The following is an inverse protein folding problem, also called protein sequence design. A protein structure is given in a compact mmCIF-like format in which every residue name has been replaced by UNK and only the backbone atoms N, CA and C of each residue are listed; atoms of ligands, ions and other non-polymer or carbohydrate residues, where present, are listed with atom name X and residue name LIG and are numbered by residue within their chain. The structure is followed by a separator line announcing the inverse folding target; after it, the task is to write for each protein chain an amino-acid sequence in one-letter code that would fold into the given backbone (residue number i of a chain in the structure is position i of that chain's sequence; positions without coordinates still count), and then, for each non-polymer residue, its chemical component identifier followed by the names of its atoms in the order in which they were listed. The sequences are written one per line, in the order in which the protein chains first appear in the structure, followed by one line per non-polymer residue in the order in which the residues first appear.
data_IF_522493069185
#
_entry.id   IF_522493069185
#
_cell.length_a   1.000
_cell.length_b   1.000
_cell.length_c   1.000
_cell.angle_alpha   90.00
_cell.angle_beta   90.00
_cell.angle_gamma   90.00
#
_symmetry.space_group_name_H-M   'P 1'
#
loop_
_entity.id
_entity.type
_entity.pdbx_description
1 polymer ?
#
# COMPACT_ATOMS: atom_id res chain seq x y z
N UNK A 1 -22.12 11.61 -6.24
CA UNK A 1 -22.25 10.04 -6.96
C UNK A 1 -21.11 9.28 -6.21
N UNK A 2 -21.05 7.71 -5.55
CA UNK A 2 -19.84 7.62 -5.10
C UNK A 2 -18.80 7.21 -6.26
N UNK A 3 -17.39 7.69 -6.49
CA UNK A 3 -16.66 7.40 -7.04
C UNK A 3 -15.76 6.07 -7.08
N UNK A 4 -15.33 4.86 -7.53
CA UNK A 4 -14.33 4.32 -7.35
C UNK A 4 -13.13 5.04 -7.75
N UNK A 5 -11.81 4.95 -6.85
CA UNK A 5 -10.82 5.64 -7.33
C UNK A 5 -9.29 4.22 -6.96
N UNK A 6 -8.80 4.31 -8.02
CA UNK A 6 -7.59 3.34 -7.73
C UNK A 6 -6.71 4.28 -7.94
N UNK A 7 -5.58 4.14 -6.89
CA UNK A 7 -4.41 4.76 -6.93
C UNK A 7 -3.41 3.91 -6.77
N UNK A 8 -2.21 4.14 -7.41
CA UNK A 8 -1.20 3.37 -7.21
C UNK A 8 -0.52 3.49 -5.71
N UNK A 9 0.91 2.74 -5.94
CA UNK A 9 1.55 2.52 -3.96
C UNK A 9 2.16 3.67 -4.19
N UNK A 10 3.10 4.58 -4.98
CA UNK A 10 3.37 5.71 -5.29
C UNK A 10 2.74 7.09 -5.02
N UNK A 11 1.62 6.91 -4.66
CA UNK A 11 0.21 8.23 -5.16
C UNK A 11 0.29 8.75 -3.37
N UNK A 12 0.70 10.18 -3.62
CA UNK A 12 0.99 10.85 -2.22
C UNK A 12 0.00 10.84 -1.35
N UNK A 13 -1.35 10.07 -1.55
CA UNK A 13 -2.14 10.18 -0.76
C UNK A 13 -2.41 8.81 0.15
N UNK A 14 -1.12 8.40 -0.19
CA UNK A 14 -0.45 7.13 0.92
C UNK A 14 0.80 7.34 1.60
N UNK A 15 0.67 7.57 3.21
CA UNK A 15 2.02 8.28 3.73
C UNK A 15 2.62 7.05 4.88
N UNK A 16 3.87 6.92 3.77
CA UNK A 16 4.13 5.64 4.61
C UNK A 16 5.08 5.86 5.90
N UNK A 17 5.28 5.04 6.54
CA UNK A 17 6.69 5.23 7.54
C UNK A 17 8.26 5.11 6.94
N UNK A 18 8.70 5.18 7.54
CA UNK A 18 10.29 5.30 7.37
C UNK A 18 10.55 3.92 6.55
N UNK A 19 10.21 2.83 7.79
CA UNK A 19 10.40 1.40 6.85
C UNK A 19 10.03 0.88 5.32
N UNK A 20 10.20 1.68 4.75
CA UNK A 20 9.10 1.49 3.31
C UNK A 20 9.88 1.81 2.50
N UNK A 21 10.46 1.01 1.41
CA UNK A 21 11.44 1.57 0.06
C UNK A 21 11.11 0.86 -0.88
N UNK A 22 10.81 1.83 -2.09
CA UNK A 22 10.50 1.73 -3.53
C UNK A 22 11.49 0.68 -4.03
N UNK A 23 11.30 -0.01 -4.97
CA UNK A 23 12.13 -1.24 -5.36
C UNK A 23 12.65 -0.92 -6.76
N UNK A 24 13.74 -1.63 -6.55
CA UNK A 24 14.88 -1.35 -7.85
C UNK A 24 14.30 -1.80 -9.29
N UNK A 25 14.32 -0.54 -10.21
CA UNK A 25 13.62 -0.46 -11.60
C UNK A 25 14.13 -1.56 -12.44
N UNK A 26 15.41 -2.40 -11.89
CA UNK A 26 15.61 -3.10 -12.71
C UNK A 26 14.89 -4.83 -11.99
N UNK A 27 14.01 -5.11 -11.26
CA UNK A 27 13.27 -5.64 -10.68
C UNK A 27 12.42 -6.67 -12.24
N UNK A 28 12.72 -8.35 -12.53
CA UNK A 28 12.38 -8.86 -13.70
C UNK A 28 10.26 -8.75 -13.55
N UNK A 29 10.21 -8.67 -12.39
CA UNK A 29 9.21 -8.86 -11.94
C UNK A 29 7.82 -7.54 -11.77
N UNK A 30 8.63 -6.41 -11.86
CA UNK A 30 8.13 -4.82 -11.81
C UNK A 30 7.09 -4.85 -12.65
N UNK A 31 6.96 -5.67 -14.21
CA UNK A 31 5.95 -5.18 -15.19
C UNK A 31 4.63 -6.03 -14.09
N UNK A 32 4.22 -6.80 -13.58
CA UNK A 32 3.59 -7.92 -13.01
C UNK A 32 3.01 -6.63 -11.77
N UNK A 33 3.16 -5.81 -11.29
CA UNK A 33 2.63 -4.79 -10.17
C UNK A 33 1.80 -3.47 -11.05
N UNK A 34 0.97 -2.87 -10.59
CA UNK A 34 0.14 -1.88 -10.87
C UNK A 34 1.25 -0.69 -11.10
N UNK A 35 1.15 0.16 -12.29
CA UNK A 35 2.28 1.29 -12.95
C UNK A 35 3.60 0.75 -13.03
N UNK A 36 3.77 -0.94 -12.77
CA UNK A 36 5.40 -1.03 -12.52
C UNK A 36 5.65 -0.13 -11.33
N UNK A 37 5.33 -0.18 -10.38
CA UNK A 37 5.79 0.41 -9.35
C UNK A 37 5.06 -0.51 -8.09
N UNK A 38 5.96 -0.70 -6.76
CA UNK A 38 5.90 -0.99 -5.20
C UNK A 38 6.41 -0.46 -4.32
N UNK A 39 5.78 -0.69 -3.38
CA UNK A 39 6.35 -0.10 -2.10
C UNK A 39 6.95 -1.36 -1.07
N UNK A 40 8.18 -2.17 -0.74
CA UNK A 40 7.93 -3.12 0.25
C UNK A 40 8.63 -2.60 1.37
N UNK A 41 7.96 -3.15 2.58
CA UNK A 41 8.56 -3.23 3.99
C UNK A 41 9.60 -3.82 4.51
N UNK A 42 10.87 -3.10 4.53
CA UNK A 42 11.61 -3.49 4.94
C UNK A 42 12.13 -3.73 6.45
N UNK A 43 11.47 -3.32 7.30
CA UNK A 43 11.27 -3.81 9.30
C UNK A 43 9.64 -4.51 9.52
N UNK A 44 9.86 -4.96 10.84
CA UNK A 44 9.00 -5.05 11.69
C UNK A 44 8.12 -3.86 11.76
N UNK A 45 6.72 -3.11 11.99
CA UNK A 45 6.13 -2.41 12.83
C UNK A 45 6.06 -0.93 11.60
N UNK A 46 6.56 -1.36 10.48
CA UNK A 46 6.60 -0.92 9.12
C UNK A 46 4.60 -0.31 8.88
N UNK A 47 4.31 0.93 8.70
CA UNK A 47 2.86 1.24 8.52
C UNK A 47 2.44 2.06 7.58
N UNK A 48 1.45 1.98 6.83
CA UNK A 48 1.33 3.26 6.31
C UNK A 48 -0.56 3.52 6.26
N UNK A 49 -0.87 4.59 6.25
CA UNK A 49 -1.91 5.56 5.97
C UNK A 49 -2.40 5.89 5.13
N UNK A 50 -4.02 5.62 4.94
CA UNK A 50 -4.55 5.80 3.96
C UNK A 50 -5.78 6.45 4.31
N UNK A 51 -5.83 7.92 4.36
CA UNK A 51 -7.51 8.40 4.60
C UNK A 51 -8.16 8.49 2.88
N UNK A 52 -9.37 7.91 3.60
CA UNK A 52 -10.23 7.13 2.35
C UNK A 52 -12.08 7.82 2.40
N UNK A 53 -12.54 8.10 1.63
CA UNK A 53 -14.31 8.70 1.46
C UNK A 53 -14.94 7.48 0.89
N UNK A 54 -15.42 6.45 1.95
CA UNK A 54 -16.37 5.10 1.11
C UNK A 54 -16.71 4.05 2.26
N UNK A 55 -17.26 3.53 2.00
CA UNK A 55 -17.84 2.19 2.86
C UNK A 55 -16.72 1.13 2.79
N UNK A 56 -16.02 1.26 1.89
CA UNK A 56 -15.09 -0.24 0.86
C UNK A 56 -13.71 0.20 0.83
N UNK A 57 -12.54 -0.48 0.82
CA UNK A 57 -11.12 -0.14 0.74
C UNK A 57 -10.94 -1.65 0.19
N UNK A 58 -9.86 -1.72 -0.59
CA UNK A 58 -9.59 -3.54 -1.07
C UNK A 58 -7.51 -2.86 -1.50
N UNK A 59 -6.91 -3.58 -0.90
CA UNK A 59 -5.48 -3.46 -0.61
C UNK A 59 -4.67 -5.05 -1.49
N UNK A 60 -4.43 -4.50 -2.19
CA UNK A 60 -3.76 -5.27 -3.45
C UNK A 60 -2.42 -5.33 -3.31
N UNK A 61 -1.44 -6.00 -3.21
CA UNK A 61 -0.41 -6.58 -2.80
C UNK A 61 -0.03 -8.29 -2.72
N UNK A 62 1.85 -8.25 -2.81
CA UNK A 62 2.34 -9.97 -3.16
C UNK A 62 2.14 -10.87 -1.38
N UNK A 63 2.01 -12.25 -1.96
CA UNK A 63 2.17 -13.02 -0.94
C UNK A 63 3.31 -13.65 -1.48
N UNK A 64 3.95 -14.27 -0.64
CA UNK A 64 4.73 -15.30 -0.31
C UNK A 64 5.53 -15.56 1.06
N UNK A 65 6.48 -16.83 0.76
CA UNK A 65 7.17 -17.35 2.23
C UNK A 65 8.04 -16.51 2.93
N UNK A 66 8.30 -15.23 2.55
CA UNK A 66 9.05 -14.35 3.29
C UNK A 66 8.05 -12.88 3.41
N UNK A 67 6.57 -13.27 3.63
CA UNK A 67 5.47 -12.05 3.59
C UNK A 67 5.24 -12.00 4.79
N UNK A 68 5.47 -11.04 5.57
CA UNK A 68 5.10 -11.16 7.42
C UNK A 68 3.52 -10.83 7.33
N UNK A 69 2.84 -11.15 8.47
CA UNK A 69 1.71 -10.91 9.15
C UNK A 69 0.88 -9.07 8.66
N UNK A 70 -0.15 -9.25 8.34
CA UNK A 70 -0.57 -7.59 7.94
C UNK A 70 -1.49 -7.22 8.75
N UNK A 71 -1.61 -6.24 9.61
CA UNK A 71 -2.59 -5.79 10.55
C UNK A 71 -3.48 -4.60 9.86
N UNK A 72 -4.77 -4.45 9.45
CA UNK A 72 -5.54 -3.99 9.32
C UNK A 72 -5.71 -2.87 10.31
N UNK A 73 -5.90 -1.47 10.13
CA UNK A 73 -6.96 -0.41 11.51
C UNK A 73 -7.43 0.08 10.78
N UNK A 74 -8.43 0.43 10.87
CA UNK A 74 -10.12 1.18 10.16
C UNK A 74 -10.13 1.95 11.52
N UNK A 75 -9.92 3.40 11.70
CA UNK A 75 -10.40 4.16 12.37
C UNK A 75 -11.43 5.11 11.80
N UNK A 76 -12.46 5.58 12.24
CA UNK A 76 -13.38 7.01 12.05
C UNK A 76 -12.59 7.81 12.32
N UNK A 77 -12.58 8.86 11.79
CA UNK A 77 -11.91 10.19 12.13
C UNK A 77 -13.09 10.70 12.54
N UNK A 78 -13.86 10.79 13.99
CA UNK A 78 -14.87 11.79 14.67
C UNK A 78 -14.31 13.42 14.25
N UNK A 79 -15.04 14.07 13.37
CA UNK A 79 -14.80 15.77 13.45
C UNK A 79 -16.12 15.61 14.60
#
# INVERSE_FOLDING_TARGET
MPSNITIDDSSTDIVYSSNWAAVNKNDPSLPEFFQSTYHGAQADEAYANLTFTGSSIYIYGTKGPSHVRISLIISRAFH
#
